data_IF_292098032386
#
_entry.id   IF_292098032386
#
_cell.length_a   1.000
_cell.length_b   1.000
_cell.length_c   1.000
_cell.angle_alpha   90.00
_cell.angle_beta   90.00
_cell.angle_gamma   90.00
#
_symmetry.space_group_name_H-M   'P 1'
#
loop_
_entity.id
_entity.type
_entity.pdbx_description
1 polymer ?
#
# COMPACT_ATOMS: atom_id res chain seq x y z
N UNK A 1 10.59 -7.94 -20.22
CA UNK A 1 10.07 -6.78 -19.85
C UNK A 1 10.26 -6.61 -18.19
N UNK A 2 10.62 -5.97 -17.50
CA UNK A 2 11.08 -6.20 -15.74
C UNK A 2 9.81 -4.98 -15.43
N UNK A 3 8.72 -5.37 -14.64
CA UNK A 3 8.03 -4.86 -13.80
C UNK A 3 8.04 -4.52 -12.12
N UNK A 4 7.75 -3.83 -11.53
CA UNK A 4 7.51 -3.39 -10.07
C UNK A 4 5.95 -3.30 -9.87
N UNK A 5 5.95 -4.25 -8.72
CA UNK A 5 4.47 -4.49 -8.55
C UNK A 5 4.94 -3.66 -6.44
N UNK A 6 4.47 -2.91 -6.02
CA UNK A 6 4.50 -1.88 -5.24
C UNK A 6 3.62 -2.24 -4.01
N UNK A 7 4.28 -2.97 -3.13
CA UNK A 7 2.95 -3.51 -1.70
C UNK A 7 2.97 -2.26 -1.04
N UNK A 8 1.88 -2.37 -0.37
CA UNK A 8 0.98 -1.11 0.46
C UNK A 8 0.64 -1.43 1.61
N UNK A 9 -1.05 -1.08 1.77
CA UNK A 9 -1.66 -1.51 2.58
C UNK A 9 -2.41 -3.24 2.04
N UNK A 10 -2.64 -3.79 0.96
CA UNK A 10 -2.67 -4.64 0.64
C UNK A 10 -2.15 -5.94 0.57
N UNK A 11 -0.96 -6.13 1.68
CA UNK A 11 0.07 -6.84 1.64
C UNK A 11 -0.56 -8.48 1.61
N UNK A 12 -1.15 -8.67 0.52
CA UNK A 12 -1.46 -10.24 0.34
C UNK A 12 -1.48 -10.66 -1.52
N UNK A 13 -1.45 -11.60 -1.86
CA UNK A 13 -1.35 -12.23 -3.23
C UNK A 13 -2.55 -12.68 -3.15
N UNK A 14 -3.94 -13.01 -2.93
CA UNK A 14 -4.98 -13.38 -3.41
C UNK A 14 -5.48 -12.03 -3.18
N UNK A 15 -6.69 -12.33 -4.24
CA UNK A 15 -7.44 -11.03 -4.68
C UNK A 15 -6.65 -9.33 -4.78
N UNK A 16 -5.85 -9.68 -5.26
CA UNK A 16 -5.05 -8.15 -5.70
C UNK A 16 -4.74 -8.33 -7.39
N UNK A 17 -5.93 -7.34 -7.77
CA UNK A 17 -6.08 -6.79 -9.36
C UNK A 17 -5.07 -5.85 -8.95
N UNK A 18 -4.46 -5.46 -8.71
CA UNK A 18 -2.93 -4.68 -9.13
C UNK A 18 -1.90 -5.41 -9.24
N UNK A 19 -1.69 -6.69 -7.99
CA UNK A 19 -0.97 -7.83 -8.95
C UNK A 19 -1.01 -8.46 -10.04
N UNK A 20 -2.49 -9.11 -10.16
CA UNK A 20 -2.75 -9.26 -11.31
C UNK A 20 -2.14 -8.47 -12.31
N UNK A 21 -2.46 -6.90 -13.04
CA UNK A 21 -2.17 -6.42 -13.93
C UNK A 21 -1.22 -6.29 -14.17
N UNK A 22 0.08 -6.76 -13.15
CA UNK A 22 1.89 -6.74 -13.57
C UNK A 22 1.64 -7.88 -14.60
N UNK A 23 0.48 -7.98 -14.89
CA UNK A 23 0.77 -9.47 -16.03
C UNK A 23 0.28 -9.11 -17.58
N UNK A 24 -0.17 -8.11 -17.35
CA UNK A 24 -1.15 -6.88 -18.44
C UNK A 24 -0.04 -7.20 -19.54
N UNK A 25 1.20 -6.88 -19.47
CA UNK A 25 2.60 -6.56 -20.85
C UNK A 25 2.35 -8.10 -21.41
N UNK A 26 2.46 -9.20 -20.97
CA UNK A 26 1.87 -10.79 -21.36
C UNK A 26 1.05 -10.68 -22.66
N UNK A 27 0.20 -9.53 -22.55
CA UNK A 27 -1.12 -10.20 -23.24
C UNK A 27 -1.10 -8.73 -24.27
N UNK A 28 0.44 -8.47 -24.97
CA UNK A 28 0.48 -6.88 -25.47
C UNK A 28 1.60 -7.15 -26.71
N UNK A 29 2.01 -8.44 -26.56
CA UNK A 29 2.90 -8.83 -28.01
C UNK A 29 2.67 -8.81 -29.35
N UNK A 30 3.09 -7.52 -30.06
CA UNK A 30 2.72 -7.86 -31.77
C UNK A 30 2.93 -8.98 -32.12
N UNK A 31 3.76 -9.82 -31.85
CA UNK A 31 3.59 -11.00 -32.46
C UNK A 31 2.86 -12.53 -31.78
N UNK A 32 2.02 -12.64 -31.22
CA UNK A 32 1.58 -13.63 -29.88
C UNK A 32 2.64 -14.23 -29.54
N UNK A 33 4.60 -13.71 -29.43
CA UNK A 33 5.23 -14.50 -28.47
C UNK A 33 5.24 -13.79 -27.52
N UNK A 34 4.74 -14.37 -26.24
CA UNK A 34 5.48 -14.43 -25.01
C UNK A 34 6.71 -14.25 -24.49
N UNK A 35 6.94 -12.57 -23.86
CA UNK A 35 7.83 -12.04 -23.25
C UNK A 35 7.62 -12.47 -21.92
N UNK A 36 8.79 -13.47 -21.46
CA UNK A 36 8.70 -13.15 -19.94
C UNK A 36 9.04 -11.83 -18.67
N UNK A 37 8.02 -11.80 -17.88
CA UNK A 37 7.97 -10.59 -17.51
C UNK A 37 8.65 -11.17 -15.74
N UNK A 38 9.90 -9.89 -16.05
CA UNK A 38 10.33 -9.86 -14.58
C UNK A 38 9.53 -9.31 -13.39
N UNK A 39 9.77 -10.04 -12.37
CA UNK A 39 8.62 -9.14 -11.54
C UNK A 39 9.31 -8.52 -10.22
N UNK A 40 9.49 -7.74 -10.20
CA UNK A 40 10.22 -6.88 -8.74
C UNK A 40 8.95 -6.93 -7.56
N UNK A 41 8.69 -7.25 -6.66
CA UNK A 41 7.86 -6.98 -5.18
C UNK A 41 8.57 -5.98 -4.58
N UNK A 42 8.24 -5.19 -3.95
CA UNK A 42 8.93 -3.81 -3.41
C UNK A 42 7.94 -3.46 -2.02
N UNK A 43 8.13 -3.21 -0.58
CA UNK A 43 7.33 -2.80 0.22
C UNK A 43 8.39 -1.67 0.18
N UNK A 44 7.81 -0.45 0.99
CA UNK A 44 8.74 0.67 1.26
C UNK A 44 8.26 1.03 2.71
N UNK A 45 9.65 1.04 3.48
CA UNK A 45 9.90 1.95 4.70
C UNK A 45 10.03 3.38 4.46
N UNK A 46 9.13 4.19 4.88
CA UNK A 46 8.84 5.51 4.87
C UNK A 46 8.84 6.58 6.26
N UNK A 47 10.62 6.58 6.01
CA UNK A 47 10.61 6.97 7.37
C UNK A 47 9.79 8.78 7.62
N UNK A 48 9.06 9.33 6.89
CA UNK A 48 8.40 10.63 6.75
C UNK A 48 7.07 11.08 6.48
N UNK A 49 6.09 9.18 6.85
CA UNK A 49 4.96 9.56 7.16
C UNK A 49 4.90 10.39 8.83
N UNK A 50 3.67 10.96 8.51
CA UNK A 50 3.36 11.92 9.92
C UNK A 50 3.00 11.04 10.78
N UNK A 51 2.76 9.14 10.55
CA UNK A 51 2.10 8.85 12.01
C UNK A 51 3.48 8.39 12.42
N UNK A 52 4.50 8.04 11.84
CA UNK A 52 5.61 7.61 12.69
C UNK A 52 5.55 8.30 13.94
N UNK A 53 5.48 9.22 14.44
CA UNK A 53 5.51 9.78 15.85
C UNK A 53 4.69 9.53 16.45
N UNK A 54 3.97 8.26 16.24
CA UNK A 54 2.60 7.87 17.17
C UNK A 54 2.25 6.52 16.88
N UNK A 55 3.04 5.34 15.74
CA UNK A 55 3.27 4.01 15.59
C UNK A 55 3.67 3.44 16.92
N UNK A 56 2.39 2.85 17.51
CA UNK A 56 3.00 2.13 19.13
C UNK A 56 3.48 0.38 18.55
N UNK A 57 4.44 -0.07 18.46
CA UNK A 57 4.83 -1.29 18.72
C UNK A 57 3.91 -2.42 18.02
N UNK A 58 2.70 -2.04 18.95
CA UNK A 58 1.92 -3.37 18.48
C UNK A 58 1.63 -3.55 16.93
N UNK A 59 1.31 -2.09 16.02
CA UNK A 59 1.01 -1.54 14.92
C UNK A 59 2.47 -2.20 14.17
N UNK A 60 3.53 -1.73 14.39
CA UNK A 60 5.08 -2.20 14.21
C UNK A 60 4.69 -3.96 13.70
N UNK A 61 4.97 -4.59 15.11
CA UNK A 61 4.81 -5.83 15.00
C UNK A 61 4.28 -6.23 13.89
N UNK A 62 2.57 -6.19 13.86
CA UNK A 62 1.72 -6.80 13.03
C UNK A 62 2.35 -6.56 11.56
N UNK A 63 2.91 -5.57 11.19
CA UNK A 63 3.35 -5.05 10.05
C UNK A 63 4.45 -5.70 9.58
N UNK A 64 5.38 -6.19 11.03
CA UNK A 64 6.38 -7.22 10.89
C UNK A 64 5.74 -8.43 10.13
N UNK A 65 5.06 -8.94 10.92
CA UNK A 65 4.48 -10.31 10.82
C UNK A 65 3.68 -10.32 9.29
N UNK A 66 3.15 -9.05 8.75
CA UNK A 66 2.13 -9.42 7.59
C UNK A 66 3.33 -9.43 6.47
N UNK A 67 4.81 -8.76 6.68
CA UNK A 67 5.69 -8.70 5.51
C UNK A 67 6.73 -9.98 5.34
N UNK A 68 6.80 -10.17 7.23
CA UNK A 68 7.44 -12.01 6.70
C UNK A 68 6.03 -13.07 6.23
N UNK A 69 5.40 -12.79 6.37
CA UNK A 69 4.18 -13.96 6.09
C UNK A 69 3.84 -13.64 4.22
N UNK A 70 4.58 -12.60 3.73
CA UNK A 70 4.23 -12.13 2.61
C UNK A 70 5.14 -12.57 1.33
N UNK A 71 6.41 -12.40 2.51
CA UNK A 71 8.03 -12.89 1.50
C UNK A 71 7.63 -14.22 1.35
N UNK A 72 7.42 -15.06 2.75
CA UNK A 72 7.39 -16.11 3.06
C UNK A 72 6.45 -16.81 2.08
N UNK A 73 5.15 -16.34 1.25
CA UNK A 73 4.13 -16.65 0.41
C UNK A 73 5.01 -16.10 -1.17
N UNK A 74 5.22 -15.70 -1.40
CA UNK A 74 6.24 -15.18 -2.14
C UNK A 74 7.22 -16.86 -2.64
N UNK A 75 8.31 -16.85 -1.62
CA UNK A 75 8.69 -17.61 -1.61
C UNK A 75 8.36 -19.25 -2.23
N UNK A 76 7.19 -19.56 -1.53
CA UNK A 76 6.67 -20.58 -1.68
C UNK A 76 6.00 -20.96 -2.98
N UNK A 77 5.91 -19.60 -3.75
CA UNK A 77 5.38 -20.01 -5.32
C UNK A 77 6.87 -19.90 -6.30
N UNK A 78 7.48 -19.26 -5.91
CA UNK A 78 8.83 -19.24 -6.52
C UNK A 78 9.62 -19.43 -5.87
N UNK A 79 10.81 -19.88 -5.48
CA UNK A 79 12.23 -19.86 -3.81
C UNK A 79 13.08 -18.61 -4.76
N UNK A 80 12.71 -17.60 -6.16
CA UNK A 80 13.62 -16.60 -6.24
C UNK A 80 12.55 -15.32 -6.39
N UNK A 81 11.06 -15.79 -6.55
CA UNK A 81 10.75 -14.75 -5.24
C UNK A 81 11.08 -14.33 -4.22
N UNK A 82 11.19 -12.95 -4.04
CA UNK A 82 11.48 -12.32 -2.68
C UNK A 82 10.71 -10.64 -2.44
N UNK A 83 10.60 -10.46 -1.21
CA UNK A 83 10.14 -8.94 -1.44
C UNK A 83 11.22 -8.50 -0.99
N UNK A 84 11.08 -7.23 -1.58
CA UNK A 84 12.64 -6.12 -1.71
C UNK A 84 12.02 -4.99 -1.09
N UNK A 85 13.14 -4.84 0.14
CA UNK A 85 12.54 -3.57 1.43
C UNK A 85 13.44 -2.72 1.14
N UNK A 86 12.74 -1.78 1.05
CA UNK A 86 13.12 -0.11 0.80
C UNK A 86 13.18 0.87 2.03
N UNK A 87 13.93 1.40 2.48
CA UNK A 87 13.75 2.66 2.66
C UNK A 87 14.01 3.80 2.73
N UNK A 88 13.09 4.94 2.81
CA UNK A 88 12.59 6.26 2.30
C UNK A 88 11.61 7.15 1.84
N UNK A 89 11.87 8.07 1.64
CA UNK A 89 10.45 8.28 0.51
C UNK A 89 9.74 8.01 -0.56
N UNK A 90 8.41 7.70 -1.14
CA UNK A 90 8.46 6.79 -2.11
C UNK A 90 8.83 7.32 -3.25
N UNK A 91 8.20 8.75 -3.24
CA UNK A 91 8.54 9.77 -4.08
C UNK A 91 10.18 9.61 -4.68
N UNK A 92 11.06 9.95 -3.30
CA UNK A 92 12.69 9.52 -3.77
C UNK A 92 13.37 8.27 -4.46
N UNK A 93 12.24 7.28 -3.72
CA UNK A 93 13.35 5.90 -3.68
C UNK A 93 12.36 5.30 -5.08
N UNK A 94 11.05 5.49 -5.18
CA UNK A 94 10.70 4.86 -6.33
C UNK A 94 11.15 5.13 -7.92
N UNK A 95 11.04 6.19 -8.33
CA UNK A 95 11.99 6.60 -9.28
C UNK A 95 13.60 6.20 -9.64
N UNK A 96 13.84 6.55 -8.41
CA UNK A 96 15.93 6.00 -8.42
C UNK A 96 15.26 4.47 -8.49
N UNK A 97 14.85 3.53 -8.06
CA UNK A 97 15.04 2.21 -8.05
C UNK A 97 14.66 1.91 -9.11
N UNK A 98 13.33 2.36 -9.96
CA UNK A 98 13.09 1.99 -11.14
C UNK A 98 14.36 2.35 -12.40
N UNK A 99 14.84 3.45 -12.29
CA UNK A 99 15.78 3.70 -13.23
C UNK A 99 17.21 2.79 -13.03
N UNK A 100 17.13 2.28 -11.86
CA UNK A 100 18.57 1.66 -11.31
C UNK A 100 18.23 0.07 -11.89
N UNK A 101 16.71 -0.35 -11.80
CA UNK A 101 16.59 -1.72 -12.00
C UNK A 101 15.68 -1.94 -13.55
N UNK A 102 15.86 -0.76 -14.52
CA UNK A 102 15.24 -0.78 -15.73
C UNK A 102 13.54 -1.23 -15.63
N UNK A 103 12.88 -0.83 -14.59
CA UNK A 103 11.76 -0.97 -14.57
C UNK A 103 10.83 -0.62 -15.71
N UNK A 104 9.97 -0.98 -16.19
CA UNK A 104 9.54 -0.18 -16.99
C UNK A 104 7.70 -0.11 -16.83
N UNK A 105 7.53 -0.81 -16.18
CA UNK A 105 5.78 -0.49 -15.59
C UNK A 105 6.30 -0.92 -14.17
N UNK A 106 4.99 -0.04 -13.64
CA UNK A 106 4.90 -0.29 -11.86
C UNK A 106 3.35 -0.07 -11.68
N UNK A 107 3.30 -1.21 -10.85
CA UNK A 107 1.87 -1.58 -10.43
C UNK A 107 1.76 -1.24 -8.91
N UNK A 108 0.34 -0.98 -8.61
CA UNK A 108 -0.01 -0.41 -7.05
C UNK A 108 -1.47 -0.79 -6.90
N UNK A 109 -1.84 -0.90 -5.41
CA UNK A 109 -3.50 -1.33 -5.49
C UNK A 109 -3.72 0.79 -5.30
N UNK A 110 -4.98 1.20 -5.32
CA UNK A 110 -5.03 2.42 -5.21
C UNK A 110 -5.05 2.71 -3.33
N UNK A 111 -4.38 3.78 -3.09
CA UNK A 111 -4.46 3.94 -1.71
C UNK A 111 -6.10 5.47 -1.63
N UNK A 112 -7.23 5.40 -1.07
CA UNK A 112 -8.03 6.20 -0.45
C UNK A 112 -7.89 6.92 0.82
N UNK A 113 -6.59 7.14 1.45
CA UNK A 113 -5.74 8.19 1.97
C UNK A 113 -5.74 8.91 1.86
N UNK A 114 -6.05 10.73 2.16
CA UNK A 114 -5.10 11.84 2.16
C UNK A 114 -4.16 11.92 1.59
N UNK A 115 -3.11 11.00 2.48
CA UNK A 115 -1.30 11.21 2.24
C UNK A 115 -1.72 10.29 1.75
N UNK A 116 -1.88 9.18 1.05
CA UNK A 116 -1.65 8.03 0.04
C UNK A 116 -2.36 9.14 -1.10
N UNK A 117 -3.17 9.32 -1.58
CA UNK A 117 -3.31 9.79 -2.86
C UNK A 117 -2.23 11.07 -3.21
N UNK A 118 -1.94 12.00 -2.22
CA UNK A 118 -0.94 12.72 -2.49
C UNK A 118 0.28 12.31 -2.80
N UNK A 119 1.01 11.35 -2.29
CA UNK A 119 2.10 10.68 -2.65
C UNK A 119 1.67 10.03 -3.77
N UNK A 120 0.82 9.53 -4.49
CA UNK A 120 0.81 8.68 -4.99
C UNK A 120 0.81 9.50 -6.74
N UNK A 121 0.10 10.65 -6.47
CA UNK A 121 0.16 11.99 -7.67
C UNK A 121 1.51 12.11 -7.90
N UNK A 122 2.13 12.45 -7.00
CA UNK A 122 3.52 12.91 -6.90
C UNK A 122 4.28 11.80 -7.56
N UNK A 123 4.77 10.51 -7.24
CA UNK A 123 5.32 9.67 -7.45
C UNK A 123 4.68 9.09 -8.88
N UNK A 124 3.54 9.08 -9.13
CA UNK A 124 2.96 8.77 -10.88
C UNK A 124 3.42 10.16 -11.80
N UNK A 125 3.82 11.32 -11.17
CA UNK A 125 3.98 12.37 -12.32
C UNK A 125 5.98 12.18 -12.44
N UNK A 126 6.60 11.77 -11.31
CA UNK A 126 7.77 11.53 -11.41
C UNK A 126 8.04 10.39 -12.22
N UNK A 127 7.54 9.39 -12.47
CA UNK A 127 7.94 8.17 -13.02
C UNK A 127 7.53 8.22 -14.72
N UNK A 128 6.10 9.29 -14.57
CA UNK A 128 5.78 9.55 -15.74
C UNK A 128 7.02 10.69 -17.04
N UNK A 129 7.96 11.49 -16.30
CA UNK A 129 8.82 11.97 -16.44
C UNK A 129 10.56 10.84 -16.86
N UNK A 130 10.05 10.03 -16.27
CA UNK A 130 11.28 8.71 -16.70
C UNK A 130 10.41 7.94 -17.44
N UNK A 131 9.16 7.87 -18.49
CA UNK A 131 8.45 7.13 -19.30
C UNK A 131 8.61 5.94 -18.45
N UNK A 132 8.21 5.31 -17.53
CA UNK A 132 7.94 4.40 -16.69
C UNK A 132 5.57 4.51 -16.56
N UNK A 133 5.56 3.14 -17.20
CA UNK A 133 4.16 3.24 -17.19
C UNK A 133 3.67 2.78 -16.00
N UNK A 134 2.46 3.09 -15.05
CA UNK A 134 1.98 2.91 -14.26
C UNK A 134 0.59 2.43 -14.33
N UNK A 135 0.09 1.29 -13.28
CA UNK A 135 -1.56 0.42 -13.25
C UNK A 135 -1.73 0.58 -12.04
N UNK A 136 -3.16 1.36 -11.83
CA UNK A 136 -3.59 1.67 -10.18
C UNK A 136 -4.87 0.84 -10.66
N UNK A 137 -4.77 0.36 -8.96
CA UNK A 137 -6.34 -1.05 -9.38
C UNK A 137 -6.91 -1.24 -7.74
N UNK A 138 -8.08 -0.21 -7.44
CA UNK A 138 -8.78 -0.60 -6.33
C UNK A 138 -8.68 -2.14 -6.20
N UNK A 139 -7.87 -1.94 -4.64
CA UNK A 139 -8.68 -3.35 -4.39
C UNK A 139 -8.40 -3.47 -3.05
N UNK A 140 -8.86 -2.56 -1.67
CA UNK A 140 -8.57 -2.29 -0.77
C UNK A 140 -10.24 -1.89 -0.02
N UNK A 141 -11.13 -1.47 -0.80
CA UNK A 141 -12.94 -1.17 -0.34
C UNK A 141 -13.35 -2.10 -1.26
N UNK A 142 -14.65 -2.18 -0.94
CA UNK A 142 -15.76 -3.21 -1.96
C UNK A 142 -15.87 -2.18 -2.88
N UNK A 143 -15.96 -1.14 -2.94
CA UNK A 143 -16.11 -0.27 -4.44
C UNK A 143 -15.40 1.14 -4.34
N UNK A 144 -14.87 1.16 -5.70
CA UNK A 144 -13.86 2.20 -5.79
C UNK A 144 -14.85 3.60 -5.04
N UNK A 145 -14.14 4.42 -4.41
CA UNK A 145 -15.10 5.42 -3.75
C UNK A 145 -15.45 6.27 -4.54
N UNK A 146 -14.82 7.14 -5.41
CA UNK A 146 -15.63 8.26 -6.79
C UNK A 146 -16.65 7.45 -7.44
N UNK A 147 -16.04 6.12 -7.83
CA UNK A 147 -17.42 5.68 -8.74
C UNK A 147 -18.23 5.23 -7.42
N UNK A 148 -18.01 4.91 -6.39
CA UNK A 148 -19.85 5.03 -5.45
C UNK A 148 -20.44 6.38 -4.89
N UNK A 149 -19.71 7.36 -5.13
CA UNK A 149 -20.26 8.06 -4.84
C UNK A 149 -20.79 9.07 -6.28
N UNK A 150 -20.82 8.21 -7.27
CA UNK A 150 -21.21 8.70 -8.74
C UNK A 150 -22.78 8.24 -8.77
N UNK A 151 -22.56 6.85 -8.12
CA UNK A 151 -23.68 6.11 -8.34
C UNK A 151 -24.65 6.15 -7.11
N UNK A 152 -24.36 6.69 -5.87
CA UNK A 152 -24.91 6.68 -4.68
C UNK A 152 -24.82 7.64 -3.68
N UNK A 153 -25.94 8.70 -3.80
CA UNK A 153 -26.12 9.36 -3.47
C UNK A 153 -26.82 9.40 -2.02
N UNK A 154 -25.93 9.28 -0.52
CA UNK A 154 -26.89 9.13 0.44
C UNK A 154 -27.96 10.12 0.24
N UNK A 155 -29.59 9.27 0.98
CA UNK A 155 -30.72 9.84 1.18
C UNK A 155 -30.20 10.86 2.77
N UNK A 156 -30.94 11.44 2.60
CA UNK A 156 -31.18 12.99 3.66
C UNK A 156 -31.74 12.04 5.16
N UNK A 157 -30.35 12.14 5.82
CA UNK A 157 -30.54 11.77 7.20
C UNK A 157 -31.99 12.63 7.86
N UNK A 158 -33.14 11.66 7.67
CA UNK A 158 -34.12 12.25 8.62
C UNK A 158 -34.03 12.80 9.95
N UNK A 159 -33.34 14.01 10.24
CA UNK A 159 -33.33 14.71 11.05
C UNK A 159 -32.72 15.67 10.98
N UNK A 160 -32.40 16.91 10.77
CA UNK A 160 -31.91 18.08 10.59
C UNK A 160 -33.18 18.70 11.45
N UNK A 161 -33.29 18.94 12.64
CA UNK A 161 -34.12 19.77 13.42
C UNK A 161 -32.73 20.56 13.46
N UNK A 162 -33.32 21.68 13.30
CA UNK A 162 -32.05 23.29 13.16
C UNK A 162 -32.26 22.92 14.58
N UNK A 163 -30.74 23.14 15.18
CA UNK A 163 -30.57 22.67 16.46
C UNK A 163 -30.00 21.82 17.42
N UNK A 164 -30.34 20.65 16.94
CA UNK A 164 -29.15 19.48 17.45
C UNK A 164 -28.07 19.01 16.64
N UNK A 165 -26.74 19.21 17.46
CA UNK A 165 -25.86 18.81 16.89
C UNK A 165 -26.19 17.91 16.47
N UNK A 166 -25.65 17.41 15.15
CA UNK A 166 -25.72 16.56 13.90
C UNK A 166 -23.72 16.08 13.80
N UNK A 167 -23.74 14.56 13.98
CA UNK A 167 -22.50 14.64 13.89
C UNK A 167 -22.14 14.57 12.27
N UNK A 168 -21.03 14.83 12.07
CA UNK A 168 -20.40 14.71 10.68
C UNK A 168 -20.73 13.25 9.98
N UNK A 169 -20.61 12.32 10.49
CA UNK A 169 -21.28 11.02 9.82
C UNK A 169 -22.76 11.26 9.10
N UNK A 170 -23.49 11.87 10.27
CA UNK A 170 -25.21 11.94 9.48
C UNK A 170 -25.01 12.83 8.53
N UNK A 171 -25.06 13.48 8.04
CA UNK A 171 -24.24 14.50 7.13
C UNK A 171 -23.82 14.15 5.67
N UNK A 172 -22.95 12.43 6.24
CA UNK A 172 -22.43 12.37 5.13
C UNK A 172 -23.17 11.09 4.13
N UNK A 173 -24.40 11.11 5.28
CA UNK A 173 -25.28 9.61 5.12
C UNK A 173 -24.72 8.38 4.54
N UNK A 174 -23.89 7.87 5.62
CA UNK A 174 -22.73 6.42 5.56
C UNK A 174 -24.12 5.68 6.00
N UNK A 175 -23.48 4.28 5.62
CA UNK A 175 -24.74 3.41 6.51
C UNK A 175 -24.03 2.72 7.45
N UNK A 176 -24.69 3.38 8.72
CA UNK A 176 -24.11 3.08 9.52
C UNK A 176 -24.71 1.89 10.78
N UNK A 177 -26.06 1.15 9.87
CA UNK A 177 -26.28 -0.21 10.36
C UNK A 177 -26.19 -1.09 9.18
N UNK A 178 -26.52 -2.18 9.76
CA UNK A 178 -26.34 -3.61 8.81
C UNK A 178 -27.43 -3.34 7.72
N UNK A 179 -28.83 -3.21 8.36
CA UNK A 179 -30.00 -2.70 7.34
C UNK A 179 -29.79 -1.82 6.24
N UNK A 180 -29.15 -0.99 6.63
CA UNK A 180 -28.88 0.58 5.61
C UNK A 180 -27.75 -0.24 4.57
N UNK A 181 -26.57 -0.99 5.08
CA UNK A 181 -25.18 -1.74 4.20
C UNK A 181 -25.92 -1.88 3.46
N UNK A 182 -27.19 -3.31 3.78
CA UNK A 182 -27.55 -3.88 2.70
C UNK A 182 -28.27 -3.39 1.98
N UNK A 183 -29.19 -2.49 2.25
CA UNK A 183 -29.68 -1.67 0.76
C UNK A 183 -29.04 -0.96 -0.21
N UNK A 184 -27.85 -0.18 0.94
CA UNK A 184 -26.75 -0.14 -0.36
C UNK A 184 -26.34 -0.72 -1.20
N UNK A 185 -25.64 -2.16 -0.65
CA UNK A 185 -25.29 -3.28 -0.96
C UNK A 185 -26.31 -3.53 -2.15
N UNK A 186 -27.71 -4.07 -2.06
CA UNK A 186 -28.59 -4.03 -2.96
C UNK A 186 -28.24 -3.12 -4.47
N UNK A 187 -28.24 -1.73 -4.30
CA UNK A 187 -28.56 -1.39 -5.03
C UNK A 187 -27.40 -1.04 -6.15
N UNK A 188 -25.81 -0.99 -5.69
CA UNK A 188 -25.02 -0.76 -6.26
C UNK A 188 -24.04 -2.21 -6.60
N UNK A 189 -24.05 -3.39 -6.30
CA UNK A 189 -23.41 -4.48 -6.26
C UNK A 189 -24.06 -4.60 -7.90
N UNK A 190 -23.17 -5.39 -8.31
CA UNK A 190 -22.60 -5.55 -9.58
C UNK A 190 -23.87 -7.00 -9.97
N UNK A 191 -25.09 -6.49 -10.68
CA UNK A 191 -26.02 -7.75 -11.15
C UNK A 191 -25.59 -8.73 -11.34
N UNK A 192 -24.78 -10.03 -11.52
CA UNK A 192 -24.45 -10.73 -11.93
C UNK A 192 -23.40 -11.86 -10.89
N UNK A 193 -22.91 -13.18 -11.81
CA UNK A 193 -22.00 -14.10 -10.98
C UNK A 193 -20.55 -13.18 -11.40
N UNK A 194 -19.79 -13.21 -10.19
CA UNK A 194 -18.72 -13.18 -9.84
C UNK A 194 -17.66 -14.07 -10.71
N UNK A 195 -16.70 -13.72 -11.56
CA UNK A 195 -16.16 -14.46 -12.75
C UNK A 195 -15.32 -14.76 -11.43
N UNK A 196 -14.43 -15.72 -10.95
CA UNK A 196 -13.57 -15.34 -10.26
C UNK A 196 -12.25 -15.09 -10.69
N UNK A 197 -11.15 -14.38 -10.17
CA UNK A 197 -10.19 -13.69 -11.15
C UNK A 197 -9.04 -14.82 -10.63
N UNK A 198 -8.67 -15.52 -11.95
CA UNK A 198 -7.70 -16.58 -12.02
C UNK A 198 -6.25 -15.85 -10.82
N UNK A 199 -5.62 -17.13 -10.03
CA UNK A 199 -4.94 -16.70 -9.02
C UNK A 199 -3.89 -16.19 -9.43
N UNK A 200 -2.94 -15.60 -8.83
CA UNK A 200 -1.21 -15.20 -9.44
C UNK A 200 -0.98 -16.27 -9.35
N UNK A 201 -1.06 -17.26 -8.34
CA UNK A 201 -0.34 -18.60 -8.17
C UNK A 201 -0.76 -19.53 -9.86
N UNK A 202 -1.70 -19.56 -10.24
CA UNK A 202 -1.72 -20.13 -11.76
C UNK A 202 -0.93 -19.55 -12.43
N UNK A 203 -0.70 -18.17 -12.73
CA UNK A 203 0.31 -17.39 -13.70
C UNK A 203 2.00 -18.17 -13.29
N UNK A 204 1.73 -17.55 -11.95
CA UNK A 204 3.67 -18.45 -11.73
C UNK A 204 3.45 -19.58 -12.59
N UNK A 205 2.92 -20.84 -11.81
CA UNK A 205 2.71 -22.43 -11.87
C UNK A 205 3.12 -22.25 -13.71
N UNK A 206 3.05 -21.26 -14.81
CA UNK A 206 3.37 -21.48 -16.02
C UNK A 206 4.05 -20.86 -16.88
N UNK A 207 5.12 -20.58 -15.50
CA UNK A 207 6.51 -20.25 -15.76
C UNK A 207 6.85 -18.70 -16.72
N UNK A 208 5.52 -18.32 -16.33
CA UNK A 208 5.52 -16.72 -17.33
C UNK A 208 6.32 -15.82 -16.69
N UNK A 209 6.46 -15.64 -15.54
CA UNK A 209 6.62 -15.00 -14.74
C UNK A 209 8.22 -15.40 -13.68
N UNK A 210 9.24 -14.54 -13.82
CA UNK A 210 10.89 -14.82 -13.62
C UNK A 210 10.79 -13.74 -12.41
N UNK A 211 11.85 -14.25 -11.48
CA UNK A 211 12.92 -12.75 -10.85
C UNK A 211 13.90 -13.10 -11.44
N UNK A 212 14.40 -11.47 -11.67
CA UNK A 212 15.68 -11.08 -12.01
C UNK A 212 16.68 -11.47 -10.98
N UNK A 213 18.07 -11.44 -10.97
CA UNK A 213 19.05 -11.39 -10.10
C UNK A 213 18.90 -10.56 -8.94
N UNK A 214 18.71 -10.93 -7.88
CA UNK A 214 18.15 -10.24 -6.79
C UNK A 214 19.22 -9.65 -6.28
N UNK A 215 20.06 -10.37 -5.69
CA UNK A 215 21.64 -10.02 -5.14
C UNK A 215 22.15 -8.91 -5.84
N UNK A 216 22.21 -9.24 -7.22
CA UNK A 216 23.11 -7.94 -8.22
C UNK A 216 22.08 -6.74 -7.85
N UNK A 217 20.96 -6.63 -7.82
CA UNK A 217 20.16 -5.60 -7.78
C UNK A 217 20.31 -5.25 -6.31
N UNK A 218 20.37 -5.51 -5.43
CA UNK A 218 21.08 -4.92 -3.58
C UNK A 218 22.33 -4.40 -3.63
N UNK A 219 23.36 -5.06 -4.05
CA UNK A 219 24.77 -5.07 -3.91
C UNK A 219 25.40 -3.49 -4.90
N UNK A 220 24.45 -3.15 -6.15
CA UNK A 220 24.47 -2.48 -7.10
C UNK A 220 24.41 -0.84 -6.61
N UNK A 221 23.63 -0.69 -5.58
CA UNK A 221 23.17 0.67 -4.98
C UNK A 221 22.86 0.31 -3.42
N UNK A 222 24.15 0.81 -2.50
CA UNK A 222 24.03 0.75 -1.27
C UNK A 222 22.96 2.38 -0.53
N UNK A 223 22.82 3.28 -1.34
CA UNK A 223 21.67 4.42 -1.05
C UNK A 223 20.70 4.18 -1.01
N UNK A 224 19.88 3.03 -1.71
CA UNK A 224 18.57 2.67 -1.42
C UNK A 224 18.36 1.59 -0.08
N UNK A 225 19.57 1.69 0.74
CA UNK A 225 19.37 0.75 1.88
C UNK A 225 18.37 0.02 1.57
N UNK A 226 18.37 -1.20 0.64
CA UNK A 226 17.67 -2.02 0.00
C UNK A 226 18.17 -3.38 0.98
N UNK A 227 17.06 -4.02 1.27
CA UNK A 227 17.24 -5.61 1.84
C UNK A 227 16.42 -6.17 1.13
N UNK A 228 17.23 -7.74 1.15
CA UNK A 228 16.25 -8.97 0.21
C UNK A 228 15.42 -9.15 1.53
N UNK A 229 14.03 -9.65 1.42
CA UNK A 229 13.22 -9.88 2.56
C UNK A 229 12.88 -9.38 3.18
N UNK A 230 11.93 -9.37 3.91
CA UNK A 230 11.25 -8.68 5.06
C UNK A 230 12.07 -8.54 6.17
N UNK A 231 12.02 -7.30 6.86
CA UNK A 231 13.18 -7.26 7.88
C UNK A 231 12.75 -7.91 8.84
N UNK A 232 14.08 -8.41 9.49
CA UNK A 232 13.74 -9.61 10.75
C UNK A 232 13.26 -9.45 12.24
N UNK A 233 13.98 -8.27 12.39
CA UNK A 233 12.97 -7.19 14.22
C UNK A 233 12.48 -6.18 13.28
N UNK A 234 11.83 -5.52 14.41
CA UNK A 234 11.14 -4.25 14.90
C UNK A 234 12.32 -3.16 14.38
N UNK A 235 13.22 -3.33 14.97
CA UNK A 235 14.54 -2.49 14.95
C UNK A 235 15.30 -2.16 13.83
N UNK A 236 15.24 -3.74 12.61
CA UNK A 236 15.62 -3.42 11.39
C UNK A 236 14.74 -2.61 10.69
N UNK A 237 13.19 -1.96 10.97
CA UNK A 237 12.16 -1.70 10.35
C UNK A 237 12.38 -0.03 10.04
N UNK A 238 13.71 0.36 10.85
CA UNK A 238 14.19 1.54 11.43
C UNK A 238 13.35 2.79 10.93
N UNK A 239 12.03 2.71 11.96
CA UNK A 239 10.64 3.90 11.48
C UNK A 239 10.56 4.81 12.28
N UNK A 240 11.96 5.03 13.26
CA UNK A 240 11.90 6.22 13.92
C UNK A 240 11.21 5.52 15.82
N UNK A 241 11.25 6.34 16.69
CA UNK A 241 11.35 5.97 17.72
C UNK A 241 9.55 5.39 18.00
N UNK A 242 9.77 4.53 18.70
CA UNK A 242 7.87 3.96 18.93
C UNK A 242 8.08 4.90 20.48
N UNK A 243 6.73 5.54 20.09
CA UNK A 243 6.09 6.57 21.18
C UNK A 243 4.74 6.00 21.69
N UNK A 244 4.54 6.12 23.00
CA UNK A 244 3.27 5.69 23.47
C UNK A 244 3.18 6.90 24.00
N UNK A 245 2.12 7.57 23.76
CA UNK A 245 0.67 8.38 24.74
C UNK A 245 0.41 7.50 25.82
N UNK A 246 0.37 7.39 27.21
CA UNK A 246 -0.37 7.14 27.98
C UNK A 246 -0.60 8.35 28.56
N UNK A 247 -1.78 8.76 28.90
CA UNK A 247 -3.01 9.41 29.04
C UNK A 247 -2.29 10.81 29.73
N UNK A 248 -2.67 12.01 29.50
CA UNK A 248 -2.10 13.35 30.07
C UNK A 248 -0.92 13.56 29.95
N UNK A 249 0.19 13.71 29.25
CA UNK A 249 1.63 14.27 29.41
C UNK A 249 2.70 13.75 29.88
N UNK A 250 2.56 12.44 29.51
CA UNK A 250 4.47 12.23 29.31
C UNK A 250 4.12 11.17 27.78
N UNK A 251 4.89 11.34 27.04
CA UNK A 251 5.47 10.16 25.75
C UNK A 251 6.74 9.40 26.44
N UNK A 252 6.43 8.41 26.39
CA UNK A 252 7.74 7.08 26.66
C UNK A 252 7.91 6.52 25.72
N UNK A 253 9.33 6.15 25.47
CA UNK A 253 9.90 5.43 24.61
C UNK A 253 10.65 4.36 24.95
N UNK A 254 10.48 2.96 24.08
CA UNK A 254 11.04 1.71 24.55
C UNK A 254 12.93 1.27 24.89
N UNK A 255 13.17 2.68 24.54
CA UNK A 255 14.70 2.79 24.73
C UNK A 255 15.27 3.05 26.70
N UNK A 256 14.05 2.89 27.23
CA UNK A 256 14.33 2.99 28.74
C UNK A 256 14.66 4.44 29.15
N UNK A 257 14.64 4.79 28.32
CA UNK A 257 14.86 6.82 28.77
C UNK A 257 13.77 7.36 28.16
N UNK A 258 13.75 8.04 29.51
CA UNK A 258 12.87 9.21 29.93
C UNK A 258 12.93 10.39 28.71
N UNK A 259 12.25 10.30 27.41
CA UNK A 259 11.67 11.86 26.67
C UNK A 259 11.54 12.97 27.56
N UNK A 260 12.88 13.67 27.75
CA UNK A 260 12.98 14.60 28.48
C UNK A 260 11.25 15.64 28.43
N UNK A 261 10.45 16.02 29.47
CA UNK A 261 9.58 16.91 29.34
C UNK A 261 9.60 18.18 28.72
N UNK A 262 8.60 18.01 27.54
CA UNK A 262 8.92 19.48 26.49
C UNK A 262 8.37 19.86 27.79
N UNK A 263 9.06 21.08 28.25
CA UNK A 263 8.41 22.54 29.06
C UNK A 263 7.29 23.00 28.17
N UNK A 264 6.73 23.67 29.26
CA UNK A 264 5.64 24.46 29.39
C UNK A 264 6.02 25.69 29.68
N UNK A 265 6.46 26.29 28.36
CA UNK A 265 6.52 27.95 27.70
C UNK A 265 6.08 28.07 26.28
N UNK A 266 5.43 29.17 26.49
CA UNK A 266 4.96 29.70 26.98
C UNK A 266 3.40 30.35 26.12
N UNK A 267 2.66 30.27 26.81
CA UNK A 267 1.20 31.17 27.04
C UNK A 267 1.38 32.34 26.98
N UNK A 268 1.69 33.69 26.18
CA UNK A 268 0.83 35.16 26.15
C UNK A 268 1.35 35.62 25.43
N UNK A 269 0.80 35.81 24.78
CA UNK A 269 0.00 37.04 23.93
C UNK A 269 -0.70 36.80 23.01
#
# INVERSE_FOLDING_TARGET
>A
MRVLHWFRKGLRLHDNPALLASLKPLAAGPDGSATTVELLFVFILDPSLPDHIDIGFRRCKFLLECLQSLDHSLSKLNPEFRLLTLRGRPEEVLPKACRAWGVEHVTYEEDTDAYGRSRDAAVRDLLAQSHISVSVHSGHTLWALDWLRSKYVPPPTRTAVEGSGVSVSQALGIPLTYQSFCALTRRVAPQGPARPLPSFAEYSGQGIVSSPGLESLVGSFVDLRCSLGAPASVDDMDIGPICYSRGSKKLFCDTGSNCGSIGSSEVLS
#
